data_IF_867180929639
#
_entry.id   IF_867180929639
#
_cell.length_a   1.000
_cell.length_b   1.000
_cell.length_c   1.000
_cell.angle_alpha   90.00
_cell.angle_beta   90.00
_cell.angle_gamma   90.00
#
_symmetry.space_group_name_H-M   'P 1'
#
loop_
_entity.id
_entity.type
_entity.pdbx_description
1 polymer ?
#
# COMPACT_ATOMS: atom_id res chain seq x y z
N UNK A 1 -76.14 66.26 -16.49
CA UNK A 1 -75.59 64.72 -16.50
C UNK A 1 -73.90 64.95 -17.35
N UNK A 2 -72.86 64.51 -16.52
CA UNK A 2 -71.46 64.48 -17.26
C UNK A 2 -70.83 63.79 -16.57
N UNK A 3 -70.73 62.47 -17.74
CA UNK A 3 -70.03 61.02 -17.30
C UNK A 3 -68.55 61.66 -16.75
N UNK A 4 -67.78 60.68 -15.70
CA UNK A 4 -66.79 60.97 -14.99
C UNK A 4 -66.16 59.49 -15.43
N UNK A 5 -65.63 58.84 -16.94
CA UNK A 5 -64.95 57.88 -16.59
C UNK A 5 -63.67 58.09 -15.90
N UNK A 6 -63.07 57.28 -14.63
CA UNK A 6 -62.19 57.12 -14.05
C UNK A 6 -60.51 56.55 -15.05
N UNK A 7 -59.95 57.13 -15.85
CA UNK A 7 -58.84 56.54 -16.40
C UNK A 7 -58.16 55.46 -15.83
N UNK A 8 -58.15 54.18 -16.25
CA UNK A 8 -57.47 53.36 -15.69
C UNK A 8 -55.79 53.53 -15.89
N UNK A 9 -55.50 54.35 -14.80
CA UNK A 9 -53.84 54.44 -14.92
C UNK A 9 -53.35 53.54 -13.49
N UNK A 10 -54.17 52.85 -12.69
CA UNK A 10 -53.87 52.76 -10.92
C UNK A 10 -53.38 50.80 -11.45
N UNK A 11 -53.23 50.21 -12.19
CA UNK A 11 -53.32 49.16 -12.34
C UNK A 11 -51.57 48.50 -12.76
N UNK A 12 -50.92 49.18 -13.02
CA UNK A 12 -49.13 48.42 -13.46
C UNK A 12 -48.45 48.60 -12.28
N UNK A 13 -48.00 48.59 -10.90
CA UNK A 13 -47.54 48.84 -10.07
C UNK A 13 -47.80 47.27 -8.81
N UNK A 14 -47.82 46.21 -8.90
CA UNK A 14 -47.98 45.46 -8.39
C UNK A 14 -46.39 44.74 -8.24
N UNK A 15 -45.25 45.01 -7.55
CA UNK A 15 -44.47 44.51 -6.96
C UNK A 15 -44.51 43.30 -6.73
N UNK A 16 -43.88 41.72 -7.30
CA UNK A 16 -43.88 41.07 -7.10
C UNK A 16 -43.24 40.30 -5.39
N UNK A 17 -44.29 39.85 -4.79
CA UNK A 17 -43.99 38.99 -3.66
C UNK A 17 -42.45 38.23 -3.37
N UNK A 18 -41.68 38.92 -2.67
CA UNK A 18 -40.89 37.95 -2.29
C UNK A 18 -41.11 36.16 -2.23
N UNK A 19 -40.17 35.61 -3.31
CA UNK A 19 -40.85 34.35 -2.94
C UNK A 19 -39.90 33.49 -1.72
N UNK A 20 -40.90 32.63 -0.69
CA UNK A 20 -40.05 32.05 0.24
C UNK A 20 -38.53 31.36 0.10
N UNK A 21 -37.91 31.77 1.46
CA UNK A 21 -36.62 31.31 1.02
C UNK A 21 -36.81 30.26 1.53
N UNK A 22 -36.38 28.94 0.30
CA UNK A 22 -36.40 27.70 0.36
C UNK A 22 -35.09 27.60 1.24
N UNK A 23 -35.36 26.44 2.70
CA UNK A 23 -34.46 26.33 3.56
C UNK A 23 -33.11 25.57 3.27
N UNK A 24 -32.30 26.22 2.69
CA UNK A 24 -30.39 25.46 2.39
C UNK A 24 -30.18 24.69 3.75
N UNK A 25 -30.59 23.28 3.52
CA UNK A 25 -30.45 22.13 4.23
C UNK A 25 -28.64 22.23 3.88
N UNK A 26 -27.69 22.45 5.55
CA UNK A 26 -26.42 21.95 5.03
C UNK A 26 -26.02 20.55 4.18
N UNK A 27 -25.18 20.45 3.30
CA UNK A 27 -24.61 19.26 2.86
C UNK A 27 -24.27 18.33 3.86
N UNK A 28 -24.98 17.16 4.10
CA UNK A 28 -24.22 16.51 5.32
C UNK A 28 -22.99 15.72 4.24
N UNK A 29 -22.09 16.14 5.44
CA UNK A 29 -20.35 15.60 5.02
C UNK A 29 -20.46 14.21 5.40
N UNK A 30 -20.74 13.55 3.91
CA UNK A 30 -20.56 12.21 3.98
C UNK A 30 -18.81 11.73 4.68
N UNK A 31 -18.80 11.24 5.78
CA UNK A 31 -17.99 10.48 6.61
C UNK A 31 -17.15 9.82 5.85
N UNK A 32 -16.11 9.84 5.09
CA UNK A 32 -15.54 8.55 4.40
C UNK A 32 -15.32 7.46 4.83
N UNK A 33 -16.29 6.96 4.18
CA UNK A 33 -16.30 4.91 4.80
C UNK A 33 -14.58 4.86 4.48
N UNK A 34 -14.22 3.80 5.56
CA UNK A 34 -12.57 3.62 5.84
C UNK A 34 -13.01 2.67 4.08
N UNK A 35 -12.69 3.04 3.08
CA UNK A 35 -12.22 2.34 2.06
C UNK A 35 -11.27 1.12 2.06
N UNK A 36 -11.71 -0.17 1.94
CA UNK A 36 -11.29 -1.40 2.17
C UNK A 36 -9.22 -1.01 1.72
N UNK A 37 -8.39 -1.75 2.79
CA UNK A 37 -7.03 -1.60 2.95
C UNK A 37 -6.92 -2.75 1.44
N UNK A 38 -6.29 -2.12 0.49
CA UNK A 38 -5.82 -3.06 -0.88
C UNK A 38 -5.70 -4.47 -0.41
N UNK A 39 -6.64 -5.71 -0.83
CA UNK A 39 -6.09 -7.05 -0.53
C UNK A 39 -4.93 -7.48 -0.42
N UNK A 40 -4.45 -6.47 -2.05
CA UNK A 40 -2.72 -6.77 -2.48
C UNK A 40 -1.91 -6.45 -1.85
N UNK A 41 -2.17 -5.01 -1.01
CA UNK A 41 -1.31 -4.57 -0.07
C UNK A 41 -0.87 -5.36 1.57
N UNK A 42 -1.74 -6.19 1.55
CA UNK A 42 -2.39 -6.75 3.16
C UNK A 42 -1.26 -8.12 3.26
N UNK A 43 -2.06 -8.84 1.71
CA UNK A 43 -1.56 -10.04 1.37
C UNK A 43 0.12 -10.01 0.60
N UNK A 44 0.35 -9.05 0.04
CA UNK A 44 1.49 -9.07 -0.55
C UNK A 44 2.63 -8.72 0.90
N UNK A 45 2.27 -7.65 2.20
CA UNK A 45 2.94 -7.59 2.91
C UNK A 45 3.24 -8.68 4.17
N UNK A 46 2.06 -9.94 3.94
CA UNK A 46 2.30 -10.94 4.68
C UNK A 46 3.06 -12.11 3.90
N UNK A 47 3.13 -11.97 2.77
CA UNK A 47 4.03 -13.28 1.98
C UNK A 47 5.50 -12.58 1.95
N UNK A 48 5.68 -11.54 2.53
CA UNK A 48 6.75 -10.68 2.48
C UNK A 48 7.69 -11.22 3.71
N UNK A 49 6.22 -11.04 4.73
CA UNK A 49 6.60 -11.17 5.91
C UNK A 49 7.26 -12.64 6.50
N UNK A 50 5.91 -13.81 5.63
CA UNK A 50 6.63 -15.09 6.11
C UNK A 50 7.46 -15.72 5.14
N UNK A 51 7.49 -15.48 3.98
CA UNK A 51 9.19 -15.67 3.39
C UNK A 51 10.40 -15.14 4.25
N UNK A 52 10.57 -13.94 4.79
CA UNK A 52 11.32 -13.39 5.12
C UNK A 52 11.72 -13.98 6.96
N UNK A 53 10.69 -14.62 7.61
CA UNK A 53 10.92 -15.56 8.57
C UNK A 53 11.26 -16.88 8.46
N UNK A 54 10.83 -17.58 7.48
CA UNK A 54 11.06 -18.69 7.20
C UNK A 54 12.80 -19.08 6.54
N UNK A 55 12.97 -17.74 5.62
CA UNK A 55 14.26 -17.77 5.37
C UNK A 55 15.56 -17.49 6.69
N UNK A 56 14.81 -16.54 7.51
CA UNK A 56 15.77 -16.26 8.68
C UNK A 56 16.12 -17.75 9.64
N UNK A 57 15.04 -18.29 9.69
CA UNK A 57 14.66 -19.79 10.48
C UNK A 57 15.95 -20.66 9.21
N UNK A 58 15.61 -20.98 8.17
CA UNK A 58 16.65 -21.53 7.41
C UNK A 58 18.19 -21.05 7.66
N UNK A 59 18.44 -19.94 7.08
CA UNK A 59 20.05 -19.60 7.38
C UNK A 59 20.42 -19.86 8.67
N UNK A 60 19.51 -19.74 10.27
CA UNK A 60 20.24 -20.19 11.04
C UNK A 60 20.42 -22.34 10.73
N UNK A 61 19.52 -22.54 10.33
CA UNK A 61 19.74 -23.89 10.48
C UNK A 61 20.71 -24.59 9.53
N UNK A 62 20.73 -23.74 8.36
CA UNK A 62 21.63 -24.15 7.19
C UNK A 62 23.06 -23.84 7.68
N UNK A 63 23.44 -22.53 8.24
CA UNK A 63 24.38 -22.38 8.45
C UNK A 63 25.69 -21.99 9.78
N UNK A 64 25.44 -23.15 10.44
CA UNK A 64 26.03 -23.20 11.69
C UNK A 64 27.00 -22.39 11.72
N UNK A 65 27.25 -21.69 13.34
CA UNK A 65 28.03 -20.99 13.46
C UNK A 65 29.73 -21.49 13.37
N UNK A 66 30.74 -20.98 13.10
CA UNK A 66 31.88 -21.65 12.31
C UNK A 66 32.47 -22.76 11.62
N UNK A 67 31.23 -23.08 10.66
CA UNK A 67 31.35 -23.68 9.57
C UNK A 67 31.62 -23.08 8.23
N UNK A 68 31.97 -24.21 7.09
CA UNK A 68 31.63 -23.87 5.71
C UNK A 68 30.59 -23.24 5.14
N UNK A 69 30.42 -22.03 4.79
CA UNK A 69 29.09 -21.57 4.43
C UNK A 69 28.59 -20.40 5.52
N UNK A 70 29.43 -20.02 6.72
CA UNK A 70 29.31 -19.45 7.42
C UNK A 70 28.81 -17.81 7.27
N UNK A 71 29.45 -17.41 5.77
CA UNK A 71 29.87 -15.90 5.29
C UNK A 71 28.18 -15.48 4.66
N UNK A 72 27.88 -16.97 4.13
CA UNK A 72 26.33 -16.73 3.69
C UNK A 72 25.25 -16.41 4.39
N UNK A 73 25.44 -17.60 5.77
CA UNK A 73 24.44 -16.89 6.63
C UNK A 73 24.52 -15.91 7.52
N UNK A 74 25.60 -14.71 7.30
CA UNK A 74 25.63 -13.47 7.70
C UNK A 74 25.49 -12.68 6.87
N UNK A 75 25.44 -12.98 5.35
CA UNK A 75 24.69 -12.28 4.11
C UNK A 75 23.18 -12.27 4.08
N UNK A 76 22.67 -13.46 4.23
CA UNK A 76 21.20 -13.54 4.45
C UNK A 76 20.51 -13.04 5.54
N UNK A 77 21.35 -12.97 6.85
CA UNK A 77 21.02 -12.05 7.84
C UNK A 77 20.57 -10.40 7.73
N UNK A 78 21.36 -9.97 7.35
CA UNK A 78 21.67 -9.04 6.68
C UNK A 78 20.51 -8.43 5.30
N UNK A 79 20.60 -9.13 4.65
CA UNK A 79 19.09 -9.46 3.83
C UNK A 79 17.55 -9.33 4.46
N UNK A 80 17.43 -9.90 5.26
CA UNK A 80 16.21 -10.19 6.45
C UNK A 80 16.06 -9.40 7.13
N UNK A 81 17.33 -8.38 7.50
CA UNK A 81 17.04 -7.30 8.50
C UNK A 81 16.76 -6.31 7.42
N UNK A 82 17.30 -6.14 6.35
CA UNK A 82 16.64 -5.40 5.74
C UNK A 82 15.33 -5.15 5.25
N UNK A 83 14.66 -6.51 4.99
CA UNK A 83 13.60 -6.80 4.50
C UNK A 83 12.87 -6.37 5.76
N UNK A 84 12.85 -7.06 7.13
CA UNK A 84 12.36 -6.56 8.27
C UNK A 84 11.81 -5.15 8.59
N UNK A 85 13.20 -3.99 8.59
CA UNK A 85 13.33 -2.82 8.48
C UNK A 85 12.19 -2.45 7.28
N UNK A 86 12.43 -2.71 6.21
CA UNK A 86 11.10 -2.00 5.17
C UNK A 86 10.04 -2.43 5.57
N UNK A 87 9.83 -3.52 5.72
CA UNK A 87 8.58 -3.89 6.15
C UNK A 87 7.35 -2.97 7.55
N UNK A 88 8.96 -2.78 8.58
CA UNK A 88 8.11 -2.18 9.92
C UNK A 88 7.75 -0.77 9.40
N UNK A 89 8.88 -0.29 8.65
CA UNK A 89 8.37 1.29 7.79
C UNK A 89 7.15 1.53 7.20
N UNK A 90 6.69 0.23 6.60
CA UNK A 90 5.53 0.42 5.51
C UNK A 90 4.31 0.77 6.61
N UNK A 91 4.78 0.29 8.19
CA UNK A 91 3.59 0.81 9.05
C UNK A 91 3.54 2.44 9.38
N UNK A 92 4.69 2.93 9.05
CA UNK A 92 4.85 4.47 9.66
C UNK A 92 4.44 5.82 8.62
N UNK A 93 3.94 6.67 8.71
CA UNK A 93 3.45 7.86 7.72
C UNK A 93 4.98 8.26 7.21
N UNK A 94 5.61 7.48 6.29
CA UNK A 94 6.33 7.74 5.05
C UNK A 94 6.01 7.53 3.67
N UNK A 95 6.73 8.00 2.50
CA UNK A 95 6.51 7.35 1.46
C UNK A 95 7.49 5.86 1.30
N UNK A 96 5.90 5.15 0.95
CA UNK A 96 6.14 3.52 1.02
C UNK A 96 6.87 2.87 -0.42
N UNK A 97 6.70 3.31 -1.23
CA UNK A 97 7.42 3.12 -2.81
C UNK A 97 8.76 2.86 -2.36
N UNK A 98 9.63 3.38 -1.65
CA UNK A 98 10.88 2.80 -2.04
C UNK A 98 11.28 1.53 -1.11
N UNK A 99 10.41 1.31 0.04
CA UNK A 99 10.76 0.93 0.96
C UNK A 99 10.26 -1.39 0.05
N UNK A 100 8.97 -0.76 -0.69
CA UNK A 100 8.39 -1.73 -1.63
C UNK A 100 9.25 -2.21 -2.35
N UNK A 101 10.17 -1.14 -3.13
CA UNK A 101 11.04 -0.97 -4.11
C UNK A 101 12.49 -2.02 -3.03
N UNK A 102 12.69 -1.78 -2.08
CA UNK A 102 13.69 -2.63 -1.39
C UNK A 102 13.59 -4.13 -1.42
N UNK A 103 12.36 -4.04 -0.55
CA UNK A 103 12.07 -5.82 -0.61
C UNK A 103 11.79 -6.60 -2.04
N UNK A 104 11.98 -5.71 -3.03
CA UNK A 104 11.66 -6.38 -4.19
C UNK A 104 13.22 -6.55 -4.97
N UNK A 105 13.79 -5.22 -4.50
CA UNK A 105 15.35 -5.98 -4.71
C UNK A 105 15.99 -6.71 -4.37
N UNK A 106 15.91 -7.04 -2.43
CA UNK A 106 16.47 -7.95 -1.99
C UNK A 106 15.54 -9.45 -2.55
N UNK A 107 14.64 -9.41 -2.69
CA UNK A 107 14.20 -10.59 -3.29
C UNK A 107 15.00 -11.49 -4.44
N UNK A 108 15.19 -10.30 -5.26
CA UNK A 108 15.74 -10.92 -6.98
C UNK A 108 17.19 -10.96 -6.16
N UNK A 109 17.89 -10.84 -5.73
CA UNK A 109 19.25 -10.95 -4.81
C UNK A 109 19.22 -12.28 -4.32
N UNK A 110 18.21 -12.56 -3.60
CA UNK A 110 18.44 -13.86 -3.14
C UNK A 110 18.18 -14.83 -4.07
N UNK A 111 17.18 -14.54 -5.23
CA UNK A 111 17.16 -15.36 -6.52
C UNK A 111 18.47 -16.02 -7.29
N UNK A 112 19.25 -14.75 -7.61
CA UNK A 112 20.52 -14.96 -8.09
C UNK A 112 21.66 -15.03 -6.75
N UNK A 113 21.36 -14.77 -5.82
CA UNK A 113 22.66 -16.21 -5.32
C UNK A 113 22.63 -16.95 -5.02
N UNK A 114 20.86 -17.91 -5.12
CA UNK A 114 20.62 -19.40 -5.15
C UNK A 114 20.92 -19.91 -6.41
N UNK A 115 20.70 -19.48 -7.30
CA UNK A 115 21.11 -19.39 -8.94
C UNK A 115 22.97 -19.75 -9.09
N UNK A 116 23.62 -18.77 -8.86
CA UNK A 116 24.84 -18.24 -8.72
C UNK A 116 26.19 -18.81 -8.17
N UNK A 117 25.76 -18.43 -6.91
CA UNK A 117 26.30 -18.38 -5.72
C UNK A 117 26.66 -19.53 -4.80
N UNK A 118 25.29 -20.07 -4.60
CA UNK A 118 24.85 -21.30 -3.62
C UNK A 118 25.88 -22.69 -3.85
N UNK A 119 26.96 -22.92 -3.17
CA UNK A 119 27.53 -24.12 -3.64
C UNK A 119 26.89 -26.08 -3.55
N UNK A 120 25.67 -25.62 -2.87
CA UNK A 120 24.78 -26.85 -3.10
C UNK A 120 23.18 -26.95 -2.94
N UNK A 121 22.57 -27.73 -3.65
CA UNK A 121 21.25 -27.49 -3.82
C UNK A 121 20.80 -27.20 -3.05
N UNK A 122 20.71 -27.65 -1.41
CA UNK A 122 20.35 -27.69 0.01
C UNK A 122 20.39 -26.18 0.71
N UNK A 123 21.30 -25.20 0.20
CA UNK A 123 21.17 -24.21 0.15
C UNK A 123 20.66 -23.12 -1.26
N UNK A 124 20.74 -23.39 -1.71
CA UNK A 124 20.13 -22.88 -3.22
C UNK A 124 18.51 -22.43 -3.16
N UNK A 125 17.73 -23.66 -2.70
CA UNK A 125 16.36 -24.39 -2.86
C UNK A 125 16.22 -22.87 -2.04
N UNK A 126 16.15 -23.00 -0.88
CA UNK A 126 15.40 -22.26 0.22
C UNK A 126 15.45 -20.13 0.08
N UNK A 127 17.14 -19.97 -0.78
CA UNK A 127 17.02 -18.91 -1.13
C UNK A 127 16.26 -18.60 -2.09
N UNK A 128 16.02 -19.31 -3.01
CA UNK A 128 15.00 -19.31 -4.05
C UNK A 128 14.26 -18.88 -4.05
N UNK A 129 13.44 -20.12 -3.36
CA UNK A 129 12.42 -19.74 -2.92
C UNK A 129 11.47 -18.78 -2.08
N UNK A 130 12.85 -18.68 -1.28
CA UNK A 130 12.33 -16.93 -0.47
C UNK A 130 12.23 -15.64 -1.25
N UNK A 131 13.54 -15.65 -2.51
CA UNK A 131 13.38 -14.42 -3.40
C UNK A 131 12.27 -14.77 -4.10
N UNK A 132 11.90 -15.66 -4.90
CA UNK A 132 10.64 -15.77 -5.53
C UNK A 132 9.29 -14.90 -5.00
N UNK A 133 8.77 -15.80 -3.51
CA UNK A 133 7.81 -14.96 -2.63
C UNK A 133 8.03 -13.87 -2.70
N UNK A 134 9.04 -13.36 -2.05
CA UNK A 134 9.47 -12.17 -1.87
C UNK A 134 9.34 -10.64 -2.99
N UNK A 135 9.82 -11.27 -3.90
CA UNK A 135 9.48 -10.82 -4.97
C UNK A 135 7.94 -10.47 -5.80
N UNK A 136 7.37 -11.50 -5.49
CA UNK A 136 5.86 -11.52 -5.76
C UNK A 136 4.92 -10.91 -4.59
N UNK A 137 5.48 -10.80 -3.29
CA UNK A 137 5.09 -10.04 -2.60
C UNK A 137 4.70 -8.60 -2.73
N UNK A 138 6.30 -8.33 -3.31
CA UNK A 138 6.29 -6.90 -3.34
C UNK A 138 5.64 -6.72 -4.45
N UNK A 139 5.92 -7.04 -5.46
CA UNK A 139 4.83 -6.85 -7.06
C UNK A 139 3.69 -6.64 -6.33
N UNK A 140 2.82 -7.36 -5.46
CA UNK A 140 0.95 -7.11 -5.21
C UNK A 140 1.28 -6.04 -4.84
N UNK A 141 2.38 -5.61 -3.18
CA UNK A 141 2.34 -4.59 -2.44
C UNK A 141 2.46 -3.45 -3.72
N UNK A 142 3.09 -3.23 -4.94
CA UNK A 142 3.47 -2.58 -5.89
C UNK A 142 2.08 -2.12 -6.31
N UNK A 143 1.36 -2.80 -6.85
CA UNK A 143 0.06 -3.01 -7.51
C UNK A 143 -0.62 -2.77 -7.15
N UNK A 144 -0.76 -2.68 -5.67
CA UNK A 144 -2.22 -1.94 -4.70
C UNK A 144 -1.93 -0.13 -5.42
N UNK A 145 -3.72 0.35 -5.76
CA UNK A 145 -3.33 1.53 -6.05
C UNK A 145 -2.55 2.50 -4.54
N UNK A 146 -1.91 3.44 -5.06
CA UNK A 146 -0.94 4.65 -4.27
C UNK A 146 -2.35 5.23 -3.50
N UNK A 147 -2.71 5.44 -2.39
CA UNK A 147 -3.46 6.51 -1.69
C UNK A 147 -2.86 7.32 -1.34
#
# INVERSE_FOLDING_TARGET
MSEHHPTGADLERREPAPAPAVPSVPPRRTVPEPAPRSFSLAFGWTLVAVATGLLAFASWDLYPDDGPGMWAGYRDSLLVLVIAFSLALLRVNVPKTPFIGACGIVGVLLVLEGIFLASTLRISIPEIMAGVVIVLGSVLMASAPDR
#
